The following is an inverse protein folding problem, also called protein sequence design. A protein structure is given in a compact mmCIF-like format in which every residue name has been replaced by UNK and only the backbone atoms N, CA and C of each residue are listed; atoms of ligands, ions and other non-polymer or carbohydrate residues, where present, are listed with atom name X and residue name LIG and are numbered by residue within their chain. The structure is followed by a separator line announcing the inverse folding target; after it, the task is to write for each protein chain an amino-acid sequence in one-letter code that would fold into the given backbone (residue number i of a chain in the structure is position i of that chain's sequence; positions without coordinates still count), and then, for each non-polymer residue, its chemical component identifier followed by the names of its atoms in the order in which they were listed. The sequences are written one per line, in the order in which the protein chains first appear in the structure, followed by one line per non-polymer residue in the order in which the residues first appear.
data_IF_557185811910
#
_entry.id   IF_557185811910
#
_cell.length_a   1.000
_cell.length_b   1.000
_cell.length_c   1.000
_cell.angle_alpha   90.00
_cell.angle_beta   90.00
_cell.angle_gamma   90.00
#
_symmetry.space_group_name_H-M   'P 1'
#
loop_
_entity.id
_entity.type
_entity.pdbx_description
1 polymer ?
#
# COMPACT_ATOMS: atom_id res chain seq x y z
N UNK A 1 -8.68 29.97 17.61
CA UNK A 1 -9.66 28.99 17.09
C UNK A 1 -8.80 28.11 16.07
N UNK A 2 -9.27 27.05 16.09
CA UNK A 2 -8.83 25.27 15.90
C UNK A 2 -8.58 25.89 14.46
N UNK A 3 -7.38 25.50 13.93
CA UNK A 3 -7.34 25.90 12.13
C UNK A 3 -7.08 24.23 11.90
N UNK A 4 -8.02 24.16 10.19
CA UNK A 4 -7.71 22.91 9.69
C UNK A 4 -6.76 23.10 8.27
N UNK A 5 -6.23 24.34 8.40
CA UNK A 5 -5.37 23.93 6.88
C UNK A 5 -4.55 23.19 6.42
N UNK A 6 -3.98 22.22 7.89
CA UNK A 6 -3.09 21.07 7.68
C UNK A 6 -3.66 19.72 7.78
N UNK A 7 -4.85 19.68 8.21
CA UNK A 7 -5.45 18.98 8.72
C UNK A 7 -5.45 17.56 7.86
N UNK A 8 -5.54 16.81 8.42
CA UNK A 8 -5.59 14.78 7.79
C UNK A 8 -6.86 14.33 8.70
N UNK A 9 -7.75 13.89 7.93
CA UNK A 9 -8.67 12.50 8.68
C UNK A 9 -7.49 11.13 8.72
N UNK A 10 -8.58 10.48 9.62
CA UNK A 10 -8.20 9.03 9.71
C UNK A 10 -7.87 8.35 8.52
N UNK A 11 -8.82 8.35 7.53
CA UNK A 11 -8.93 7.19 6.48
C UNK A 11 -7.54 7.93 5.67
N UNK A 12 -7.19 8.97 5.21
CA UNK A 12 -6.05 9.61 4.65
C UNK A 12 -5.18 8.93 5.40
N UNK A 13 -4.45 9.61 6.35
CA UNK A 13 -3.75 9.46 7.10
C UNK A 13 -3.13 7.44 7.35
N UNK A 14 -4.33 6.73 7.63
CA UNK A 14 -4.30 5.17 7.38
C UNK A 14 -3.79 4.89 6.00
N UNK A 15 -4.16 5.65 5.52
CA UNK A 15 -3.84 5.45 3.39
C UNK A 15 -2.18 5.80 3.22
N UNK A 16 -1.95 6.69 3.93
CA UNK A 16 -0.20 7.65 4.28
C UNK A 16 0.46 6.53 4.38
N UNK A 17 0.26 6.43 5.95
CA UNK A 17 0.96 5.62 6.54
C UNK A 17 1.37 4.00 6.07
N UNK A 18 0.54 3.56 4.80
CA UNK A 18 0.35 2.59 4.53
C UNK A 18 1.36 2.40 3.20
N UNK A 19 1.08 3.75 2.76
CA UNK A 19 2.04 3.99 1.66
C UNK A 19 2.73 4.28 1.74
N UNK A 20 3.76 4.48 2.62
CA UNK A 20 5.04 4.65 3.43
C UNK A 20 6.13 3.08 3.90
N UNK A 21 4.73 2.53 4.49
CA UNK A 21 5.11 1.60 4.94
C UNK A 21 5.40 0.30 3.70
N UNK A 22 4.30 0.46 2.52
CA UNK A 22 4.41 -0.60 1.43
C UNK A 22 5.78 -0.05 0.72
N UNK A 23 6.40 1.36 0.50
CA UNK A 23 7.61 1.87 0.00
C UNK A 23 8.50 1.04 0.57
N UNK A 24 8.67 1.41 1.78
CA UNK A 24 10.01 0.70 2.64
C UNK A 24 9.99 -0.99 2.63
N UNK A 25 8.96 -1.45 2.93
CA UNK A 25 8.68 -2.88 2.37
C UNK A 25 9.39 -3.08 0.72
N UNK A 26 9.16 -2.59 0.26
CA UNK A 26 9.09 -2.95 -1.47
C UNK A 26 10.91 -2.72 -1.81
N UNK A 27 11.13 -1.55 -1.31
CA UNK A 27 12.47 -1.39 -1.17
C UNK A 27 13.24 -1.69 -0.33
N UNK A 28 13.41 -2.66 0.91
CA UNK A 28 13.84 -3.73 1.58
C UNK A 28 13.87 -5.34 0.57
N UNK A 29 12.60 -5.24 0.49
CA UNK A 29 12.76 -6.32 -0.08
C UNK A 29 13.30 -6.87 -1.25
N UNK A 30 12.99 -5.63 -2.66
CA UNK A 30 13.42 -6.13 -3.22
C UNK A 30 15.22 -6.02 -3.18
N UNK A 31 15.83 -4.77 -2.19
CA UNK A 31 17.28 -5.12 -1.93
C UNK A 31 17.60 -6.03 -1.55
N UNK A 32 16.88 -6.78 -0.08
CA UNK A 32 17.68 -8.10 0.26
C UNK A 32 17.84 -9.07 -0.50
N UNK A 33 16.60 -9.23 -1.48
CA UNK A 33 16.23 -10.44 -2.39
C UNK A 33 17.36 -10.23 -3.83
N UNK A 34 17.63 -9.14 -4.22
CA UNK A 34 18.92 -9.18 -4.83
C UNK A 34 19.82 -9.49 -4.57
N UNK A 35 20.23 -9.14 -3.26
CA UNK A 35 21.54 -9.43 -2.62
C UNK A 35 21.92 -10.72 -2.28
N UNK A 36 20.59 -11.34 -2.17
CA UNK A 36 20.55 -12.87 -1.77
C UNK A 36 20.54 -13.67 -3.15
N UNK A 37 19.90 -13.48 -4.37
CA UNK A 37 20.26 -14.10 -5.56
C UNK A 37 21.88 -13.87 -6.10
N UNK A 38 22.73 -12.58 -5.52
CA UNK A 38 23.95 -12.00 -6.09
C UNK A 38 24.47 -13.11 -5.01
N UNK A 39 24.56 -13.23 -4.24
CA UNK A 39 25.31 -14.52 -3.43
C UNK A 39 25.14 -15.87 -3.51
N UNK A 40 23.94 -16.09 -3.86
CA UNK A 40 23.98 -17.71 -4.22
C UNK A 40 23.96 -17.96 -5.66
N UNK A 41 24.83 -16.34 -6.71
CA UNK A 41 24.59 -16.78 -8.03
C UNK A 41 26.01 -16.95 -8.09
N UNK A 42 27.25 -16.83 -7.03
CA UNK A 42 28.54 -16.59 -6.78
C UNK A 42 29.26 -17.92 -6.74
N UNK A 43 29.95 -18.52 -7.36
CA UNK A 43 30.41 -19.58 -7.69
C UNK A 43 31.18 -20.13 -6.43
N UNK A 44 30.50 -21.50 -6.12
CA UNK A 44 30.93 -21.91 -4.89
C UNK A 44 29.96 -22.00 -3.71
N UNK A 45 28.48 -21.33 -3.88
CA UNK A 45 27.48 -20.98 -3.12
C UNK A 45 25.85 -21.21 -3.35
N UNK A 46 26.19 -22.60 -4.73
CA UNK A 46 24.95 -23.10 -5.26
C UNK A 46 24.01 -23.81 -4.37
N UNK A 47 24.52 -24.14 -3.62
CA UNK A 47 23.48 -24.78 -2.33
C UNK A 47 23.50 -24.20 -0.97
N UNK A 48 23.88 -23.16 -0.52
CA UNK A 48 23.90 -22.27 0.30
C UNK A 48 22.37 -21.64 0.75
N UNK A 49 21.06 -21.93 0.15
CA UNK A 49 19.88 -21.66 -0.01
C UNK A 49 19.64 -22.32 1.40
N UNK A 50 19.34 -23.49 1.42
CA UNK A 50 19.17 -24.43 2.58
C UNK A 50 19.85 -23.50 3.63
N UNK A 51 21.49 -23.19 4.21
CA UNK A 51 21.92 -22.60 5.52
C UNK A 51 21.44 -21.25 5.62
N UNK A 52 21.14 -20.33 4.26
CA UNK A 52 20.63 -19.02 4.38
C UNK A 52 19.40 -19.38 5.29
N UNK A 53 18.49 -19.94 4.99
CA UNK A 53 17.02 -19.96 5.10
C UNK A 53 16.95 -20.52 6.80
N UNK A 54 17.20 -21.84 7.21
CA UNK A 54 17.83 -22.01 8.11
C UNK A 54 18.62 -21.15 9.34
N UNK A 55 19.32 -20.45 8.84
CA UNK A 55 19.65 -19.11 9.99
C UNK A 55 18.96 -18.07 10.01
N UNK A 56 17.91 -17.59 9.12
CA UNK A 56 17.36 -16.50 9.04
C UNK A 56 16.18 -16.42 9.90
N UNK A 57 16.05 -17.99 10.19
CA UNK A 57 14.71 -18.46 11.32
C UNK A 57 14.82 -19.83 11.65
N UNK A 58 15.13 -20.29 13.27
CA UNK A 58 14.81 -21.05 13.78
C UNK A 58 13.58 -22.17 13.39
N UNK A 59 12.60 -21.62 13.20
CA UNK A 59 11.25 -22.21 12.90
C UNK A 59 11.68 -23.00 11.43
N UNK A 60 12.42 -22.65 10.02
CA UNK A 60 12.38 -23.47 9.06
C UNK A 60 13.95 -23.76 9.06
N UNK A 61 13.77 -25.54 10.07
CA UNK A 61 14.58 -26.49 10.06
C UNK A 61 14.53 -27.46 8.99
N UNK A 62 12.91 -27.69 8.70
CA UNK A 62 12.45 -28.30 7.48
C UNK A 62 12.18 -27.57 6.52
N UNK A 63 12.76 -26.40 5.52
CA UNK A 63 12.11 -26.59 4.13
C UNK A 63 11.81 -27.18 3.12
N UNK A 64 10.66 -26.92 2.79
CA UNK A 64 10.41 -28.07 1.73
C UNK A 64 11.45 -27.93 0.55
N UNK A 65 11.77 -29.45 -0.27
CA UNK A 65 13.40 -29.46 -0.62
C UNK A 65 12.61 -29.38 -2.18
N UNK A 66 13.92 -28.19 -2.69
CA UNK A 66 13.70 -27.55 -3.88
C UNK A 66 14.46 -28.41 -4.50
N UNK A 67 14.35 -29.82 -4.62
CA UNK A 67 14.51 -30.57 -6.16
C UNK A 67 13.43 -30.45 -6.95
N UNK A 68 14.34 -29.36 -7.96
CA UNK A 68 13.61 -29.22 -9.80
C UNK A 68 13.71 -30.67 -10.14
N UNK A 69 12.90 -31.62 -10.96
CA UNK A 69 12.97 -32.16 -11.33
C UNK A 69 13.61 -32.03 -12.67
N UNK A 70 14.81 -32.76 -12.64
CA UNK A 70 15.78 -32.68 -13.76
C UNK A 70 14.86 -33.29 -14.53
N UNK A 71 14.96 -32.23 -16.04
CA UNK A 71 14.81 -32.91 -17.73
C UNK A 71 15.10 -34.25 -17.66
N UNK A 72 14.46 -34.93 -18.15
CA UNK A 72 14.87 -37.06 -18.43
C UNK A 72 15.95 -36.61 -19.75
N UNK A 73 17.50 -36.65 -19.15
CA UNK A 73 18.50 -36.90 -19.46
C UNK A 73 18.29 -37.97 -20.78
N UNK A 74 17.95 -37.96 -21.71
CA UNK A 74 18.23 -39.28 -22.64
C UNK A 74 19.99 -39.82 -22.70
N UNK A 75 20.27 -40.49 -21.95
CA UNK A 75 21.74 -40.90 -21.68
C UNK A 75 21.88 -41.59 -23.06
N UNK A 76 20.97 -42.09 -24.25
CA UNK A 76 21.65 -42.14 -25.54
C UNK A 76 22.53 -41.79 -26.34
N UNK A 77 22.34 -40.24 -25.64
CA UNK A 77 23.34 -39.11 -27.02
C UNK A 77 24.54 -39.10 -26.01
N UNK A 78 24.96 -39.68 -24.82
CA UNK A 78 26.73 -39.31 -23.67
C UNK A 78 27.85 -39.78 -24.37
N UNK A 79 27.46 -41.07 -24.80
CA UNK A 79 28.61 -41.78 -25.65
C UNK A 79 29.59 -41.53 -26.74
N UNK A 80 29.26 -40.94 -27.41
CA UNK A 80 29.91 -40.89 -28.65
C UNK A 80 30.18 -38.97 -28.91
N UNK A 81 31.23 -38.83 -28.13
CA UNK A 81 32.72 -38.14 -28.71
C UNK A 81 33.58 -37.77 -27.55
N UNK A 82 34.16 -38.61 -27.23
CA UNK A 82 35.65 -38.69 -26.81
C UNK A 82 36.38 -38.37 -27.74
N UNK A 83 36.57 -37.35 -28.36
CA UNK A 83 37.65 -37.01 -29.65
C UNK A 83 37.90 -35.85 -28.60
N UNK A 84 39.68 -35.56 -28.19
CA UNK A 84 40.15 -34.44 -28.14
C UNK A 84 40.18 -33.17 -28.85
N UNK A 85 39.78 -32.17 -28.82
CA UNK A 85 40.48 -31.01 -28.91
C UNK A 85 40.01 -29.99 -27.90
N UNK A 86 40.98 -29.17 -27.64
CA UNK A 86 41.03 -28.36 -26.56
C UNK A 86 39.93 -27.24 -27.21
N UNK A 87 39.44 -26.58 -26.84
CA UNK A 87 38.76 -25.43 -27.03
C UNK A 87 38.14 -24.33 -25.83
N UNK A 88 39.17 -24.28 -24.97
CA UNK A 88 39.25 -23.60 -23.82
C UNK A 88 39.03 -22.10 -23.74
N UNK A 89 38.64 -21.41 -24.96
CA UNK A 89 38.16 -20.56 -25.53
C UNK A 89 36.70 -19.58 -25.37
N UNK A 90 36.04 -20.74 -26.69
CA UNK A 90 34.39 -20.75 -26.61
C UNK A 90 34.10 -20.88 -25.45
N UNK A 91 34.03 -21.76 -24.72
CA UNK A 91 33.26 -22.66 -23.76
C UNK A 91 32.73 -21.51 -22.55
N UNK A 92 34.07 -20.92 -21.98
CA UNK A 92 33.96 -19.77 -21.02
C UNK A 92 33.36 -18.69 -21.31
N UNK A 93 32.94 -18.18 -22.81
CA UNK A 93 31.76 -17.12 -22.97
C UNK A 93 30.71 -17.81 -23.16
N UNK A 94 30.22 -18.80 -23.32
CA UNK A 94 28.43 -19.37 -23.11
C UNK A 94 28.80 -19.59 -21.72
N UNK A 95 29.33 -20.14 -20.88
CA UNK A 95 29.39 -19.85 -19.74
C UNK A 95 29.19 -19.29 -18.59
N UNK A 96 29.33 -17.57 -19.52
CA UNK A 96 29.36 -16.53 -18.85
C UNK A 96 28.34 -15.93 -18.82
N UNK A 97 28.03 -15.77 -20.74
CA UNK A 97 26.74 -15.50 -20.55
C UNK A 97 25.61 -16.55 -19.92
N UNK A 98 25.37 -17.66 -20.16
CA UNK A 98 24.30 -18.28 -18.98
C UNK A 98 24.14 -18.12 -17.60
N UNK A 99 25.37 -17.74 -16.75
CA UNK A 99 25.21 -17.37 -15.69
C UNK A 99 24.23 -15.70 -15.87
N UNK A 100 25.06 -15.04 -16.60
CA UNK A 100 24.01 -13.71 -16.46
C UNK A 100 22.83 -13.94 -16.91
N UNK A 101 21.78 -14.55 -17.96
CA UNK A 101 20.81 -15.01 -18.49
C UNK A 101 19.79 -15.84 -16.76
N UNK A 102 20.57 -16.52 -16.76
CA UNK A 102 20.35 -16.83 -14.95
C UNK A 102 19.89 -15.99 -13.77
N UNK A 103 20.75 -15.05 -13.51
CA UNK A 103 20.73 -13.58 -13.09
C UNK A 103 19.43 -13.10 -12.85
N UNK A 104 19.62 -12.88 -15.05
CA UNK A 104 18.09 -12.05 -15.04
C UNK A 104 17.11 -12.62 -14.48
N UNK A 105 17.00 -13.46 -15.12
CA UNK A 105 15.19 -14.38 -15.35
C UNK A 105 15.55 -14.35 -13.82
N UNK A 106 16.46 -14.69 -12.79
CA UNK A 106 16.13 -15.20 -11.30
C UNK A 106 15.18 -13.61 -10.38
N UNK A 107 15.99 -12.20 -11.07
CA UNK A 107 15.78 -10.68 -10.71
C UNK A 107 14.53 -10.71 -11.23
N UNK A 108 13.96 -11.11 -12.69
CA UNK A 108 12.74 -10.74 -13.24
C UNK A 108 11.57 -11.41 -12.56
N UNK A 109 11.62 -12.65 -12.06
CA UNK A 109 11.26 -13.36 -11.72
C UNK A 109 10.58 -12.76 -9.93
N UNK A 110 11.49 -12.29 -9.53
CA UNK A 110 11.54 -11.83 -7.98
C UNK A 110 10.88 -10.43 -8.13
N UNK A 111 11.17 -9.31 -8.91
CA UNK A 111 10.74 -8.43 -9.39
C UNK A 111 9.27 -8.38 -9.61
N UNK A 112 8.90 -9.25 -10.22
CA UNK A 112 7.52 -9.75 -10.28
C UNK A 112 6.55 -10.27 -9.14
N UNK A 113 7.63 -10.60 -8.64
CA UNK A 113 6.17 -11.25 -7.58
C UNK A 113 6.26 -10.27 -6.31
N UNK A 114 7.18 -9.18 -6.44
CA UNK A 114 7.59 -7.85 -5.47
C UNK A 114 6.23 -7.51 -5.84
N UNK A 115 6.37 -6.94 -7.04
CA UNK A 115 5.04 -6.18 -7.73
C UNK A 115 3.78 -6.42 -7.56
N UNK A 116 3.12 -7.63 -7.58
CA UNK A 116 2.19 -8.28 -7.83
C UNK A 116 1.72 -8.21 -6.27
N UNK A 117 2.49 -8.15 -5.20
CA UNK A 117 2.32 -8.34 -3.99
C UNK A 117 1.82 -6.69 -3.17
N UNK A 118 2.53 -5.58 -4.02
CA UNK A 118 2.23 -4.02 -3.44
C UNK A 118 1.10 -3.57 -4.39
N UNK A 119 1.06 -4.27 -5.18
CA UNK A 119 -0.61 -4.11 -6.23
C UNK A 119 -1.40 -4.58 -5.58
N UNK A 120 -1.71 -5.86 -5.46
CA UNK A 120 -2.37 -5.95 -4.49
C UNK A 120 -2.91 -5.41 -3.23
N UNK A 121 -2.11 -5.28 -2.27
CA UNK A 121 -1.43 -4.46 -1.08
C UNK A 121 -1.93 -2.80 -1.08
N UNK A 122 -1.82 -2.66 -2.58
CA UNK A 122 -2.73 -1.47 -2.61
C UNK A 122 -3.95 -1.31 -2.63
N UNK A 123 -4.44 -2.30 -3.32
CA UNK A 123 -6.02 -1.66 -3.68
C UNK A 123 -6.88 -2.72 -2.80
N UNK A 124 -5.80 -3.67 -1.87
CA UNK A 124 -6.56 -4.21 -0.76
C UNK A 124 -7.01 -2.54 0.41
N UNK A 125 -5.46 -2.01 0.79
CA UNK A 125 -5.39 -0.67 1.59
C UNK A 125 -6.80 -0.07 1.08
N UNK A 126 -6.64 0.17 -0.23
CA UNK A 126 -8.03 1.26 -0.88
C UNK A 126 -9.13 0.91 -0.20
N UNK A 127 -9.60 -0.58 -0.52
CA UNK A 127 -11.36 -0.87 0.04
C UNK A 127 -11.22 -0.72 1.88
N UNK A 128 -10.40 -0.84 2.43
CA UNK A 128 -10.29 -0.50 3.59
C UNK A 128 -10.49 0.67 3.93
N UNK A 129 -9.86 1.81 3.05
CA UNK A 129 -10.09 3.39 3.35
C UNK A 129 -11.23 3.59 2.50
N UNK A 130 -11.85 2.97 1.52
CA UNK A 130 -13.16 3.73 1.19
C UNK A 130 -14.23 2.97 2.54
N UNK A 131 -14.33 1.73 2.93
CA UNK A 131 -15.03 1.37 4.09
C UNK A 131 -15.09 1.82 5.46
N UNK A 132 -13.99 2.83 5.76
CA UNK A 132 -13.54 3.86 6.95
C UNK A 132 -14.21 5.41 6.43
N UNK A 133 -13.96 5.57 5.13
CA UNK A 133 -15.05 6.69 4.80
C UNK A 133 -16.30 7.08 5.50
N UNK A 134 -16.92 5.59 4.71
CA UNK A 134 -18.24 5.50 4.96
C UNK A 134 -18.59 5.39 6.22
N UNK A 135 -17.84 4.62 7.24
CA UNK A 135 -17.76 4.22 8.45
C UNK A 135 -17.95 5.58 9.15
N UNK A 136 -16.80 6.79 9.15
CA UNK A 136 -16.57 7.83 10.03
C UNK A 136 -18.03 8.56 9.41
N UNK A 137 -18.65 9.20 8.16
CA UNK A 137 -19.73 9.40 7.98
C UNK A 137 -20.87 8.96 8.40
N UNK A 138 -21.09 7.48 8.78
CA UNK A 138 -22.04 7.15 9.34
C UNK A 138 -22.56 7.73 10.70
N UNK A 139 -20.86 7.40 11.15
CA UNK A 139 -20.99 7.65 12.80
C UNK A 139 -21.35 9.18 13.32
N UNK A 140 -20.35 9.93 12.41
CA UNK A 140 -20.92 11.30 12.61
C UNK A 140 -22.00 11.94 12.16
N UNK A 141 -22.74 11.46 11.11
CA UNK A 141 -24.56 11.04 11.39
C UNK A 141 -25.18 11.07 12.06
N UNK A 142 -25.22 10.18 12.50
CA UNK A 142 -25.77 9.57 13.53
C UNK A 142 -25.41 10.34 15.12
N UNK A 143 -24.34 10.69 15.00
CA UNK A 143 -23.77 11.50 16.30
C UNK A 143 -24.63 12.79 16.45
N UNK A 144 -24.80 13.27 15.06
CA UNK A 144 -25.72 15.07 15.26
C UNK A 144 -26.70 14.65 14.63
N UNK A 145 -27.67 13.24 14.80
CA UNK A 145 -28.90 13.59 14.15
C UNK A 145 -28.80 13.71 12.95
N UNK A 146 -28.51 13.54 11.96
CA UNK A 146 -28.65 14.27 10.61
C UNK A 146 -28.50 13.21 9.60
N UNK A 147 -28.88 13.16 8.48
CA UNK A 147 -29.09 11.79 7.80
C UNK A 147 -28.04 12.32 6.64
N UNK A 148 -27.07 11.32 6.36
CA UNK A 148 -26.09 11.18 5.43
C UNK A 148 -26.62 10.34 3.83
N UNK A 149 -26.90 11.21 3.12
CA UNK A 149 -27.52 11.01 1.92
C UNK A 149 -26.73 10.62 1.00
N UNK A 150 -26.38 9.72 0.29
CA UNK A 150 -25.73 9.27 -0.73
C UNK A 150 -26.83 8.93 -1.99
N UNK A 151 -25.79 9.58 -2.99
CA UNK A 151 -26.90 9.17 -4.13
C UNK A 151 -26.47 7.83 -4.51
N UNK A 152 -27.26 6.63 -5.21
CA UNK A 152 -26.62 5.60 -5.93
C UNK A 152 -25.69 6.06 -7.29
N UNK A 153 -24.89 5.56 -7.51
CA UNK A 153 -23.89 5.38 -8.72
C UNK A 153 -23.82 4.84 -9.43
N UNK A 154 -23.93 3.96 -10.25
CA UNK A 154 -23.93 3.25 -11.61
C UNK A 154 -22.44 3.02 -12.07
N UNK A 155 -21.17 3.59 -11.74
CA UNK A 155 -20.42 3.67 -11.94
C UNK A 155 -19.46 2.28 -11.65
N UNK A 156 -18.81 1.41 -12.47
CA UNK A 156 -18.21 0.04 -11.85
C UNK A 156 -16.67 0.54 -11.53
N UNK A 157 -16.50 2.23 -11.64
CA UNK A 157 -14.94 2.48 -10.90
C UNK A 157 -14.91 2.89 -9.55
N UNK A 158 -14.35 2.44 -9.02
CA UNK A 158 -14.61 2.77 -7.44
C UNK A 158 -14.23 3.70 -6.67
N UNK A 159 -13.64 4.55 -7.58
CA UNK A 159 -13.01 6.16 -7.01
C UNK A 159 -14.20 6.89 -7.52
N UNK A 160 -14.48 6.46 -9.00
CA UNK A 160 -15.81 7.01 -9.68
C UNK A 160 -17.29 7.64 -8.67
N UNK A 161 -17.39 5.89 -7.93
CA UNK A 161 -18.41 6.28 -7.49
C UNK A 161 -18.66 6.17 -6.07
N UNK A 162 -17.26 6.82 -5.21
CA UNK A 162 -17.22 6.85 -4.09
C UNK A 162 -17.46 8.87 -4.64
N UNK A 163 -16.93 8.96 -5.33
CA UNK A 163 -17.36 10.98 -5.62
C UNK A 163 -18.85 11.05 -6.11
N UNK A 164 -19.15 10.09 -7.21
CA UNK A 164 -20.62 9.81 -7.32
C UNK A 164 -21.47 10.19 -6.12
N UNK A 165 -21.37 9.02 -5.34
CA UNK A 165 -22.41 9.05 -4.06
C UNK A 165 -22.47 10.19 -3.13
N UNK A 166 -20.93 10.81 -2.82
CA UNK A 166 -21.34 11.78 -2.13
C UNK A 166 -21.37 13.06 -3.08
N UNK A 167 -21.47 13.49 -4.01
CA UNK A 167 -21.82 14.48 -5.48
C UNK A 167 -20.55 15.27 -5.21
N UNK A 168 -19.24 14.51 -5.30
CA UNK A 168 -17.86 15.84 -4.93
C UNK A 168 -16.95 15.67 -6.30
N UNK A 169 -16.85 17.06 -6.46
CA UNK A 169 -16.37 17.01 -7.84
C UNK A 169 -14.94 16.19 -8.31
N UNK A 170 -14.49 15.76 -9.42
CA UNK A 170 -13.69 14.95 -9.93
C UNK A 170 -12.39 15.67 -10.63
N UNK A 171 -12.87 17.43 -10.47
CA UNK A 171 -12.00 17.90 -11.18
C UNK A 171 -10.46 17.75 -11.21
N UNK A 172 -10.01 18.08 -9.75
CA UNK A 172 -8.45 17.64 -9.11
C UNK A 172 -7.80 16.82 -9.59
N UNK A 173 -8.76 15.08 -9.50
CA UNK A 173 -7.99 13.92 -9.75
C UNK A 173 -8.45 13.31 -11.28
N UNK A 174 -9.04 14.26 -11.84
CA UNK A 174 -9.20 13.40 -13.32
C UNK A 174 -8.04 13.44 -13.98
N UNK A 175 -6.72 14.05 -13.75
CA UNK A 175 -5.59 13.55 -14.37
C UNK A 175 -4.92 12.53 -14.01
N UNK A 176 -5.62 11.86 -12.59
CA UNK A 176 -5.13 10.86 -12.08
C UNK A 176 -5.45 9.23 -12.65
N UNK A 177 -7.06 9.66 -13.20
CA UNK A 177 -8.00 8.43 -13.00
C UNK A 177 -7.39 7.32 -14.39
N UNK A 178 -6.67 7.81 -15.45
CA UNK A 178 -6.53 6.73 -16.68
C UNK A 178 -5.55 5.99 -15.80
N UNK A 179 -4.71 6.55 -15.26
CA UNK A 179 -3.75 5.94 -14.31
C UNK A 179 -4.08 4.59 -13.19
N UNK A 180 -4.91 5.13 -12.70
CA UNK A 180 -5.88 4.16 -11.60
C UNK A 180 -6.38 2.98 -12.37
N UNK A 181 -7.16 3.29 -13.63
CA UNK A 181 -7.70 2.19 -14.07
C UNK A 181 -6.83 1.42 -14.77
N UNK A 182 -5.26 2.31 -15.06
CA UNK A 182 -4.32 1.12 -15.71
C UNK A 182 -4.22 0.21 -14.91
N UNK A 183 -4.14 0.78 -13.28
CA UNK A 183 -3.58 -0.37 -12.22
C UNK A 183 -4.51 -1.08 -11.67
N UNK A 184 -5.92 -0.75 -12.26
CA UNK A 184 -6.85 -1.68 -11.85
C UNK A 184 -7.18 -2.90 -12.50
N UNK A 185 -6.84 -2.81 -13.72
CA UNK A 185 -6.54 -3.86 -14.88
C UNK A 185 -5.71 -4.66 -14.74
N UNK A 186 -4.31 -4.19 -14.30
CA UNK A 186 -3.20 -4.86 -13.77
C UNK A 186 -3.46 -5.73 -12.94
N UNK A 187 -4.20 -4.80 -11.81
CA UNK A 187 -4.65 -5.89 -10.48
C UNK A 187 -5.57 -6.87 -11.03
N UNK A 188 -6.50 -6.94 -11.59
CA UNK A 188 -7.48 -7.82 -11.65
C UNK A 188 -6.86 -8.92 -12.99
N UNK A 189 -6.13 -8.58 -13.58
CA UNK A 189 -5.58 -9.64 -14.32
C UNK A 189 -4.40 -10.42 -13.54
N UNK A 190 -3.65 -9.70 -12.80
CA UNK A 190 -3.17 -10.43 -11.89
C UNK A 190 -3.90 -11.36 -10.76
N UNK A 191 -5.12 -10.88 -10.45
CA UNK A 191 -5.91 -11.71 -9.67
C UNK A 191 -6.45 -13.22 -10.37
N UNK A 192 -6.79 -12.95 -11.41
CA UNK A 192 -7.96 -13.67 -12.21
C UNK A 192 -7.56 -14.24 -13.47
N UNK A 193 -6.19 -14.07 -14.16
CA UNK A 193 -5.73 -14.78 -15.23
C UNK A 193 -4.49 -14.66 -14.94
N UNK A 194 -3.88 -15.54 -14.10
CA UNK A 194 -2.56 -15.86 -13.43
C UNK A 194 -1.64 -14.81 -14.22
N UNK A 195 -1.15 -13.31 -13.79
CA UNK A 195 -1.01 -12.66 -14.28
C UNK A 195 -0.47 -12.46 -15.60
N UNK A 196 -1.33 -12.85 -16.34
CA UNK A 196 -1.76 -12.26 -18.27
C UNK A 196 -2.60 -11.43 -18.46
N UNK A 197 -2.36 -10.11 -19.19
CA UNK A 197 -2.88 -9.44 -19.73
C UNK A 197 -4.28 -9.60 -20.13
N UNK A 198 -5.53 -8.82 -20.03
CA UNK A 198 -6.41 -9.21 -20.50
C UNK A 198 -6.77 -8.19 -21.27
N UNK A 199 -8.17 -8.26 -22.56
CA UNK A 199 -8.29 -7.53 -23.17
C UNK A 199 -8.55 -5.47 -22.80
N UNK A 200 -9.15 -5.58 -21.71
CA UNK A 200 -9.07 -4.45 -20.82
C UNK A 200 -8.11 -3.78 -20.78
N UNK A 201 -6.92 -4.52 -20.26
CA UNK A 201 -5.55 -3.58 -20.03
C UNK A 201 -4.60 -3.87 -21.04
N UNK A 202 -5.01 -4.35 -22.28
CA UNK A 202 -4.16 -4.64 -23.42
C UNK A 202 -4.88 -2.99 -24.45
N UNK A 203 -6.07 -2.73 -24.28
CA UNK A 203 -6.20 -1.77 -24.47
C UNK A 203 -6.08 -0.39 -24.36
N UNK A 204 -6.07 -0.81 -22.34
CA UNK A 204 -6.23 0.68 -21.83
C UNK A 204 -4.70 1.22 -21.90
N UNK A 205 -3.85 0.01 -21.60
CA UNK A 205 -2.04 0.37 -21.65
C UNK A 205 -1.79 0.96 -22.98
N UNK A 206 -2.57 0.91 -24.13
CA UNK A 206 -1.88 1.62 -25.33
C UNK A 206 -2.70 2.90 -25.69
N UNK A 207 -3.71 3.32 -24.57
CA UNK A 207 -4.44 4.69 -24.65
C UNK A 207 -3.84 5.63 -24.82
N UNK A 208 -3.96 6.76 -25.22
CA UNK A 208 -3.69 8.12 -25.67
C UNK A 208 -3.58 8.96 -24.65
N UNK A 209 -4.59 8.70 -23.49
CA UNK A 209 -5.60 9.07 -22.79
C UNK A 209 -4.49 8.92 -21.43
N UNK A 210 -4.00 7.85 -20.93
CA UNK A 210 -3.50 6.82 -20.56
C UNK A 210 -2.17 7.37 -20.58
N UNK A 211 -1.49 8.14 -21.97
CA UNK A 211 -0.50 8.46 -22.16
C UNK A 211 -0.01 9.97 -21.77
N UNK A 212 -1.06 10.43 -22.32
CA UNK A 212 -1.32 11.66 -21.84
C UNK A 212 -1.55 12.12 -20.16
N UNK A 213 -1.87 11.55 -19.63
CA UNK A 213 -2.08 11.34 -17.95
C UNK A 213 -0.57 11.17 -17.37
N UNK A 214 0.44 10.26 -18.01
CA UNK A 214 1.26 9.80 -17.29
C UNK A 214 2.58 11.14 -17.69
N UNK A 215 2.39 11.54 -18.39
CA UNK A 215 2.99 12.43 -18.89
C UNK A 215 3.01 13.94 -18.70
N UNK A 216 1.59 14.40 -17.97
CA UNK A 216 1.21 15.65 -17.45
C UNK A 216 2.05 15.44 -16.09
N UNK A 217 1.47 14.56 -15.20
CA UNK A 217 1.74 13.94 -13.73
C UNK A 217 3.19 13.89 -13.42
N UNK A 218 4.04 13.02 -14.12
CA UNK A 218 5.42 12.11 -14.66
C UNK A 218 6.16 12.85 -15.15
N UNK A 219 6.14 13.88 -16.32
CA UNK A 219 6.60 14.74 -16.98
C UNK A 219 8.45 13.99 -16.98
N UNK A 220 9.30 13.56 -16.02
CA UNK A 220 10.83 12.84 -15.93
C UNK A 220 9.98 11.12 -16.01
N UNK A 221 9.13 11.45 -15.84
CA UNK A 221 8.70 9.45 -15.98
C UNK A 221 9.27 8.36 -17.13
N UNK A 222 9.15 7.26 -16.69
CA UNK A 222 9.39 6.48 -17.97
C UNK A 222 7.71 5.92 -18.47
N UNK A 223 7.32 6.08 -19.61
CA UNK A 223 6.06 5.44 -19.94
C UNK A 223 5.85 4.30 -19.24
N UNK A 224 4.55 3.87 -18.76
CA UNK A 224 4.04 2.52 -18.37
C UNK A 224 3.87 1.76 -19.05
N UNK A 225 4.10 0.36 -19.34
CA UNK A 225 4.07 -0.34 -20.01
C UNK A 225 2.85 -0.77 -20.99
N UNK A 226 3.19 -0.71 -22.06
CA UNK A 226 2.18 -1.51 -22.60
C UNK A 226 2.04 -2.92 -23.04
N UNK A 227 0.77 -3.67 -23.26
CA UNK A 227 0.41 -5.20 -23.22
C UNK A 227 -0.32 -5.52 -24.52
N UNK A 228 0.16 -7.08 -25.25
CA UNK A 228 -0.33 -7.39 -25.86
C UNK A 228 -1.93 -8.32 -24.77
N UNK A 229 -2.87 -8.31 -25.80
CA UNK A 229 -3.68 -9.66 -24.98
C UNK A 229 -2.84 -10.94 -24.62
N UNK A 230 -2.96 -11.67 -23.50
CA UNK A 230 -2.68 -12.93 -22.68
C UNK A 230 -1.41 -12.47 -22.80
N UNK A 231 -0.48 -11.70 -22.76
CA UNK A 231 1.26 -11.58 -22.53
C UNK A 231 0.88 -11.58 -21.19
N UNK A 232 2.41 -11.80 -20.44
CA UNK A 232 2.32 -11.88 -19.36
C UNK A 232 3.00 -10.64 -18.82
N UNK A 233 2.62 -10.36 -17.34
CA UNK A 233 2.50 -9.01 -17.13
C UNK A 233 3.76 -8.86 -16.01
N UNK A 234 4.77 -8.08 -16.74
CA UNK A 234 5.65 -7.86 -16.32
C UNK A 234 5.93 -6.43 -15.65
N UNK A 235 5.65 -6.00 -14.48
CA UNK A 235 5.83 -4.93 -13.90
C UNK A 235 7.22 -4.69 -12.80
N UNK A 236 7.63 -3.33 -12.89
CA UNK A 236 9.16 -3.32 -12.00
C UNK A 236 8.39 -2.85 -10.42
N UNK A 237 9.08 -3.00 -9.20
CA UNK A 237 8.71 -2.79 -8.19
C UNK A 237 8.28 -0.66 -8.55
N UNK A 238 9.10 -0.09 -9.03
CA UNK A 238 9.55 0.95 -9.23
C UNK A 238 7.99 1.77 -9.50
N UNK A 239 7.15 0.91 -10.92
CA UNK A 239 6.50 0.97 -11.38
C UNK A 239 4.88 0.66 -9.80
N UNK A 240 5.01 -0.83 -9.47
CA UNK A 240 3.82 -0.61 -8.37
C UNK A 240 4.13 -0.27 -7.04
N UNK A 241 4.78 0.62 -7.03
CA UNK A 241 5.24 2.10 -6.02
C UNK A 241 4.10 2.83 -6.58
N UNK A 242 4.22 3.41 -7.88
CA UNK A 242 3.45 4.43 -8.57
C UNK A 242 2.14 4.22 -8.13
N UNK A 243 1.50 2.58 -8.33
CA UNK A 243 0.01 2.42 -8.26
C UNK A 243 -0.19 3.04 -6.43
N UNK A 244 0.17 2.41 -5.40
CA UNK A 244 -0.44 3.50 -4.18
C UNK A 244 0.43 4.77 -4.59
N UNK A 245 1.03 5.63 -4.84
CA UNK A 245 1.14 6.86 -5.01
C UNK A 245 0.28 7.39 -5.41
N UNK A 246 -0.65 6.87 -6.29
CA UNK A 246 -1.65 7.71 -7.19
C UNK A 246 -2.93 7.58 -6.42
N UNK A 247 -3.39 6.42 -5.75
CA UNK A 247 -3.99 6.34 -4.94
C UNK A 247 -3.91 7.37 -3.45
N UNK A 248 -2.98 7.14 -3.40
CA UNK A 248 -2.34 8.42 -2.26
C UNK A 248 -3.04 9.96 -2.66
N UNK A 249 -2.74 10.06 -3.78
CA UNK A 249 -2.82 11.72 -4.35
C UNK A 249 -4.58 11.69 -4.50
N UNK A 250 -5.00 10.76 -4.88
CA UNK A 250 -6.51 10.61 -5.05
C UNK A 250 -7.18 11.08 -3.16
N UNK A 251 -6.44 10.10 -2.24
CA UNK A 251 -7.13 10.82 -1.54
C UNK A 251 -6.66 11.52 -0.22
N UNK A 252 -5.54 12.25 -0.80
CA UNK A 252 -5.24 13.53 -0.39
C UNK A 252 -6.16 14.77 -0.98
N UNK A 253 -7.14 14.65 -1.66
CA UNK A 253 -8.53 15.39 -2.66
C UNK A 253 -9.48 14.89 -2.03
N UNK A 254 -9.86 13.52 -1.50
CA UNK A 254 -10.99 13.05 -0.72
C UNK A 254 -11.20 13.87 0.60
N UNK A 255 -9.65 13.70 1.63
CA UNK A 255 -9.05 14.26 2.82
C UNK A 255 -9.80 16.02 2.83
N UNK A 256 -9.56 16.34 1.59
CA UNK A 256 -10.61 18.06 1.63
C UNK A 256 -11.91 18.10 1.29
N UNK A 257 -12.43 16.77 1.18
CA UNK A 257 -14.21 16.76 0.99
C UNK A 257 -14.45 16.30 2.56
N UNK A 258 -13.72 15.33 3.01
CA UNK A 258 -14.03 15.07 4.53
C UNK A 258 -13.66 16.10 5.49
N UNK A 259 -12.59 17.02 5.77
CA UNK A 259 -12.48 17.89 6.39
C UNK A 259 -13.58 18.74 6.53
N UNK A 260 -14.10 19.02 4.88
CA UNK A 260 -14.60 20.39 4.72
C UNK A 260 -16.68 19.73 4.70
N UNK A 261 -16.93 18.51 4.96
CA UNK A 261 -17.88 17.53 5.79
C UNK A 261 -17.85 17.86 6.67
N UNK A 262 -17.19 17.49 7.50
CA UNK A 262 -16.92 16.86 9.29
C UNK A 262 -16.63 18.19 9.63
N UNK A 263 -15.76 19.30 9.37
CA UNK A 263 -15.48 20.72 10.06
C UNK A 263 -14.83 20.38 11.66
N UNK A 264 -14.79 21.34 12.06
CA UNK A 264 -13.51 20.98 13.56
C UNK A 264 -14.53 20.35 14.29
N UNK A 265 -15.98 20.42 14.21
CA UNK A 265 -16.57 19.54 15.23
C UNK A 265 -16.29 17.85 14.97
N UNK A 266 -16.17 17.62 13.67
CA UNK A 266 -16.51 16.37 13.43
C UNK A 266 -14.68 15.37 13.45
N UNK A 267 -13.86 16.43 13.28
CA UNK A 267 -12.65 16.23 13.22
C UNK A 267 -11.90 15.97 15.19
N UNK A 268 -12.71 16.83 15.97
CA UNK A 268 -13.19 16.72 17.31
C UNK A 268 -13.14 15.28 17.70
N UNK A 269 -15.00 15.26 17.15
CA UNK A 269 -15.34 14.00 17.25
C UNK A 269 -14.48 12.75 16.88
N UNK A 270 -14.06 12.47 15.69
CA UNK A 270 -12.88 11.86 15.49
C UNK A 270 -11.75 11.77 16.44
N UNK A 271 -11.37 12.69 17.19
CA UNK A 271 -10.10 12.66 17.98
C UNK A 271 -10.46 12.10 19.78
N UNK A 272 -11.41 12.07 19.84
CA UNK A 272 -12.15 11.98 20.90
C UNK A 272 -12.26 10.19 20.40
N UNK A 273 -13.67 9.89 19.80
CA UNK A 273 -13.40 8.09 19.44
C UNK A 273 -12.06 7.65 19.57
N UNK A 274 -10.98 8.26 18.47
CA UNK A 274 -9.82 7.45 18.81
C UNK A 274 -8.84 8.25 20.11
N UNK A 275 -8.88 8.71 20.74
CA UNK A 275 -8.35 9.26 22.07
C UNK A 275 -9.25 8.30 23.17
N UNK A 276 -10.50 7.87 23.41
CA UNK A 276 -10.95 7.60 24.60
C UNK A 276 -12.01 6.41 24.03
N UNK A 277 -11.65 5.38 23.15
CA UNK A 277 -12.69 4.23 22.77
C UNK A 277 -11.68 3.25 23.51
N UNK A 278 -12.55 1.89 23.85
CA UNK A 278 -11.59 0.97 24.40
C UNK A 278 -10.58 0.27 23.21
N UNK A 279 -11.60 0.29 22.25
CA UNK A 279 -10.59 -0.76 20.73
C UNK A 279 -9.52 0.13 19.97
N UNK A 280 -9.20 1.14 20.78
CA UNK A 280 -8.04 2.64 20.21
C UNK A 280 -7.38 3.00 21.85
N UNK A 281 -7.63 2.66 22.88
CA UNK A 281 -6.27 2.85 24.07
C UNK A 281 -5.63 2.46 24.53
N UNK A 282 -4.35 3.20 23.75
CA UNK A 282 -3.22 2.47 24.29
C UNK A 282 -2.87 2.45 25.85
N UNK A 283 -2.64 1.58 26.10
CA UNK A 283 -2.00 1.59 27.75
C UNK A 283 -0.63 1.98 27.90
N UNK A 284 -0.25 2.16 27.02
CA UNK A 284 1.69 2.30 27.21
C UNK A 284 1.68 3.56 27.11
N UNK A 285 0.96 4.44 26.41
CA UNK A 285 1.34 5.98 26.86
C UNK A 285 0.53 6.59 27.85
N UNK A 286 1.37 6.82 28.90
CA UNK A 286 0.57 7.72 30.46
C UNK A 286 0.30 8.68 30.12
N UNK A 287 -0.56 9.44 29.74
CA UNK A 287 -0.78 10.71 29.52
C UNK A 287 -2.06 10.83 30.82
N UNK A 288 -0.85 12.14 31.67
CA UNK A 288 -1.53 12.36 33.09
C UNK A 288 -2.86 13.03 32.83
N UNK A 289 -3.41 13.98 32.19
CA UNK A 289 -4.23 13.97 31.62
C UNK A 289 -5.32 13.84 30.46
N UNK A 290 -6.60 13.97 30.15
CA UNK A 290 -7.26 13.30 29.24
C UNK A 290 -7.30 14.57 28.26
N UNK A 291 -7.33 16.04 28.53
CA UNK A 291 -6.93 16.78 27.48
C UNK A 291 -5.44 16.65 27.01
N UNK A 292 -4.44 16.48 27.56
CA UNK A 292 -3.24 16.00 26.85
C UNK A 292 -3.48 15.03 25.70
N UNK A 293 -4.06 13.84 26.20
CA UNK A 293 -4.40 12.88 25.19
C UNK A 293 -5.44 13.61 24.28
N UNK A 294 -6.39 14.16 24.14
CA UNK A 294 -7.09 14.59 23.13
C UNK A 294 -6.41 15.98 22.65
N UNK A 295 -5.12 16.51 22.76
CA UNK A 295 -4.61 17.70 22.13
C UNK A 295 -3.22 16.81 21.39
N UNK A 296 -2.29 15.74 21.78
CA UNK A 296 -1.98 14.74 21.39
C UNK A 296 -2.60 13.85 19.77
N UNK A 297 -3.50 13.74 20.17
CA UNK A 297 -4.43 13.42 18.57
C UNK A 297 -4.74 14.38 17.45
N UNK A 298 -5.15 15.11 17.82
CA UNK A 298 -5.49 16.49 17.77
C UNK A 298 -4.55 17.46 17.05
N UNK A 299 -3.37 17.66 17.37
CA UNK A 299 -1.85 18.51 16.49
C UNK A 299 -1.71 17.23 16.35
N UNK A 300 -1.34 16.02 17.07
CA UNK A 300 0.20 15.28 16.76
C UNK A 300 -0.26 14.18 15.45
N UNK A 301 -1.54 13.96 15.25
CA UNK A 301 -2.08 12.77 14.40
C UNK A 301 -2.60 13.69 13.47
N UNK A 302 -3.65 14.15 13.93
CA UNK A 302 -4.37 15.07 12.91
C UNK A 302 -4.03 16.59 12.10
N UNK A 303 -2.56 16.99 12.80
CA UNK A 303 -2.33 17.84 12.32
C UNK A 303 -3.13 19.44 12.55
N UNK A 304 -4.10 19.62 13.16
CA UNK A 304 -4.72 20.91 14.02
C UNK A 304 -4.00 21.59 14.11
N UNK A 305 -4.10 22.86 13.80
CA UNK A 305 -3.33 24.09 14.65
C UNK A 305 -4.02 24.46 16.11
N UNK A 306 -3.70 24.23 17.21
CA UNK A 306 -3.88 24.17 18.05
C UNK A 306 -3.63 25.35 18.89
N UNK A 307 -4.51 26.72 19.61
CA UNK A 307 -3.66 28.39 19.79
C UNK A 307 -3.97 28.63 20.95
N UNK A 308 -5.07 27.64 21.69
CA UNK A 308 -5.07 27.20 23.19
C UNK A 308 -5.10 26.16 23.45
N UNK A 309 -4.79 25.71 24.77
CA UNK A 309 -4.66 24.27 25.30
C UNK A 309 -6.23 23.92 25.63
N UNK A 310 -7.26 24.67 25.73
CA UNK A 310 -8.46 24.55 26.08
C UNK A 310 -9.53 24.38 24.68
N UNK A 311 -8.79 24.61 23.89
CA UNK A 311 -9.97 24.92 22.62
C UNK A 311 -10.26 23.48 21.89
N UNK A 312 -9.67 22.70 22.37
CA UNK A 312 -10.32 20.72 21.57
C UNK A 312 -11.44 20.57 22.33
N UNK A 313 -11.20 20.70 24.13
CA UNK A 313 -12.05 20.65 24.59
C UNK A 313 -13.15 21.29 25.34
N UNK A 314 -12.99 22.37 24.51
CA UNK A 314 -14.48 23.78 24.87
C UNK A 314 -15.22 23.15 23.37
N UNK A 315 -14.84 22.57 22.79
CA UNK A 315 -15.22 22.12 21.36
C UNK A 315 -16.01 20.48 21.40
N UNK A 316 -15.42 19.95 22.33
CA UNK A 316 -15.69 18.08 22.65
C UNK A 316 -16.89 18.70 23.60
N UNK A 317 -17.07 19.61 24.67
CA UNK A 317 -17.57 19.92 25.48
C UNK A 317 -19.14 20.71 24.81
N UNK A 318 -18.93 21.66 24.16
CA UNK A 318 -19.90 22.10 23.01
C UNK A 318 -20.63 20.85 22.32
N UNK A 319 -20.06 19.73 22.09
CA UNK A 319 -20.62 18.41 21.29
C UNK A 319 -21.38 17.78 22.36
N UNK A 320 -20.73 17.66 23.90
CA UNK A 320 -21.65 16.92 25.00
C UNK A 320 -21.05 15.50 25.27
N UNK A 321 -19.73 15.39 24.35
CA UNK A 321 -19.16 14.01 25.01
C UNK A 321 -18.18 14.24 25.58
N UNK A 322 -17.51 15.65 25.77
CA UNK A 322 -16.33 15.28 27.07
C UNK A 322 -16.51 14.99 28.05
N UNK A 323 -17.96 14.78 28.60
CA UNK A 323 -17.96 14.39 30.18
C UNK A 323 -17.64 12.63 30.39
N UNK A 324 -17.78 12.02 28.98
CA UNK A 324 -17.81 10.50 29.09
C UNK A 324 -16.29 10.44 28.57
N UNK A 325 -15.82 11.04 27.96
CA UNK A 325 -14.07 10.91 27.74
C UNK A 325 -13.38 11.27 28.81
N UNK A 326 -13.93 11.75 29.61
CA UNK A 326 -13.27 12.32 30.56
C UNK A 326 -13.34 11.51 31.52
N UNK A 327 -14.11 11.19 32.11
CA UNK A 327 -14.62 9.75 32.88
C UNK A 327 -14.06 8.29 32.36
N UNK A 328 -14.08 7.87 31.24
CA UNK A 328 -13.16 7.06 30.74
C UNK A 328 -11.61 6.81 31.05
N UNK A 329 -11.20 7.97 30.57
CA UNK A 329 -9.55 8.33 30.60
C UNK A 329 -9.58 8.27 32.26
N UNK A 330 -10.24 8.42 32.91
CA UNK A 330 -10.30 8.41 34.87
C UNK A 330 -9.65 7.51 35.21
N UNK A 331 -10.88 6.50 34.65
CA UNK A 331 -11.03 4.86 34.81
C UNK A 331 -10.28 3.82 34.60
N UNK A 332 -9.68 4.53 33.38
CA UNK A 332 -8.43 3.56 32.33
C UNK A 332 -7.02 4.15 34.08
N UNK A 333 -6.76 5.36 34.13
CA UNK A 333 -5.38 6.00 34.68
C UNK A 333 -5.83 5.17 35.91
N UNK A 334 -7.01 5.18 36.72
CA UNK A 334 -7.13 4.23 38.22
C UNK A 334 -6.89 2.73 38.03
N UNK A 335 -6.93 2.18 36.94
CA UNK A 335 -6.94 0.84 36.97
C UNK A 335 -5.17 1.07 36.48
N UNK A 336 -4.21 1.65 35.80
CA UNK A 336 -2.90 1.70 35.68
C UNK A 336 -1.81 2.26 36.83
N UNK A 337 -2.52 3.46 37.55
CA UNK A 337 -2.38 4.01 38.98
C UNK A 337 -3.38 3.58 39.88
N UNK A 338 -3.74 2.96 40.67
CA UNK A 338 -4.38 2.90 41.88
C UNK A 338 -4.05 4.58 42.95
N UNK A 339 -2.98 4.93 42.57
CA UNK A 339 -3.49 6.45 43.04
C UNK A 339 -3.68 7.48 42.44
N UNK A 340 -4.45 7.50 41.46
CA UNK A 340 -4.83 8.18 40.48
C UNK A 340 -6.50 8.63 40.59
#
# INVERSE_FOLDING_TARGET
MLDLEYAVTEPFLNYHLFHEGLNTKVKVLTSSLNHVIEYLLTPGNENKMNELIKKTDKSWQFPPNFSLPSPPVDESNLKNKTSSRRLDKEEDNNELDYQLKKKELAQEMLYWYVSEMAIFGTFSALDDCIVDIDSWFSSWAMFNNTQDKKSESTSSNKIERLYDSHEWNMKNIKTFLPIYEYFSAVRNSIAHRQSKASHKLSEISKSQELKESVERNFPKGKPLSEFEYNEDIFISPKTSLLCSHIIRLIFEDINKYIIKKMGIEGIIYMSCKLAFEPSSYNESKVVNLARNRLNEIVSGRYHVIIKGEDEAVKVAESLGIWRDCAKFHANNMRKLDPKF
#
